data_IF_624486946805
#
_entry.id   IF_624486946805
#
_cell.length_a   1.000
_cell.length_b   1.000
_cell.length_c   1.000
_cell.angle_alpha   90.00
_cell.angle_beta   90.00
_cell.angle_gamma   90.00
#
_symmetry.space_group_name_H-M   'P 1'
#
loop_
_entity.id
_entity.type
_entity.pdbx_description
1 polymer ?
#
# COMPACT_ATOMS: atom_id res chain seq x y z
N UNK A 1 -11.20 9.14 -22.95
CA UNK A 1 -9.66 8.67 -22.52
C UNK A 1 -9.31 9.41 -21.16
N UNK A 2 -9.65 10.69 -20.71
CA UNK A 2 -9.33 11.08 -18.57
C UNK A 2 -10.01 10.26 -17.91
N UNK A 3 -11.48 9.62 -18.14
CA UNK A 3 -12.55 9.02 -17.64
C UNK A 3 -11.63 7.50 -17.12
N UNK A 4 -11.20 7.09 -18.58
CA UNK A 4 -10.70 5.57 -18.38
C UNK A 4 -9.46 5.76 -17.67
N UNK A 5 -8.16 6.73 -17.43
CA UNK A 5 -7.47 6.73 -16.98
C UNK A 5 -7.58 7.18 -15.28
N UNK A 6 -8.37 8.08 -15.01
CA UNK A 6 -9.19 8.01 -13.64
C UNK A 6 -9.26 6.73 -13.16
N UNK A 7 -10.23 5.85 -13.68
CA UNK A 7 -10.63 4.88 -12.94
C UNK A 7 -10.04 3.78 -13.31
N UNK A 8 -9.06 3.15 -14.17
CA UNK A 8 -7.70 2.40 -13.81
C UNK A 8 -6.79 2.99 -12.74
N UNK A 9 -6.81 4.12 -12.61
CA UNK A 9 -5.97 5.09 -11.49
C UNK A 9 -6.14 3.93 -9.78
N UNK A 10 -7.79 4.74 -10.04
CA UNK A 10 -8.08 4.04 -8.96
C UNK A 10 -8.54 2.61 -8.44
N UNK A 11 -8.60 1.54 -9.78
CA UNK A 11 -8.27 0.30 -9.51
C UNK A 11 -7.07 0.00 -9.17
N UNK A 12 -6.33 0.74 -9.41
CA UNK A 12 -4.61 0.25 -9.26
C UNK A 12 -4.21 0.58 -7.89
N UNK A 13 -4.81 1.54 -7.32
CA UNK A 13 -4.76 2.52 -5.93
C UNK A 13 -4.77 0.79 -5.29
N UNK A 14 -6.91 0.49 -5.81
CA UNK A 14 -7.20 -0.51 -4.73
C UNK A 14 -6.42 -1.67 -4.72
N UNK A 15 -6.11 -2.14 -5.37
CA UNK A 15 -4.76 -3.24 -5.99
C UNK A 15 -3.72 -2.64 -4.90
N UNK A 16 -3.28 -2.17 -4.93
CA UNK A 16 -1.75 -1.90 -4.16
C UNK A 16 -2.18 -1.37 -2.72
N UNK A 17 -3.41 -1.26 -1.99
CA UNK A 17 -3.90 -1.42 -0.93
C UNK A 17 -4.33 -2.54 -0.64
N UNK A 18 -4.61 -3.27 -1.43
CA UNK A 18 -5.10 -5.24 -1.04
C UNK A 18 -3.93 -5.65 -0.96
N UNK A 19 -2.91 -5.37 -2.04
CA UNK A 19 -1.76 -5.78 -1.58
C UNK A 19 -0.43 -5.41 -0.40
N UNK A 20 -0.79 -4.15 -0.68
CA UNK A 20 -0.28 -3.91 1.16
C UNK A 20 -0.62 -5.03 1.99
N UNK A 21 -1.81 -4.78 2.68
CA UNK A 21 -2.61 -5.92 3.63
C UNK A 21 -2.26 -7.11 3.49
N UNK A 22 -2.20 -7.52 2.40
CA UNK A 22 -2.07 -9.25 2.05
C UNK A 22 -0.54 -9.57 2.41
N UNK A 23 0.82 -8.64 1.96
CA UNK A 23 1.79 -8.35 2.41
C UNK A 23 2.09 -7.74 3.89
N UNK A 24 1.03 -7.56 4.61
CA UNK A 24 1.45 -7.33 6.27
C UNK A 24 2.06 -8.43 7.16
N UNK A 25 3.30 -8.37 7.75
CA UNK A 25 3.48 -9.30 8.94
C UNK A 25 4.53 -10.26 8.12
N UNK A 26 5.04 -10.69 9.20
CA UNK A 26 6.58 -11.33 8.94
C UNK A 26 6.05 -12.96 8.03
N UNK A 27 7.21 -12.67 7.13
CA UNK A 27 7.37 -13.79 5.70
C UNK A 27 6.84 -14.82 6.28
N UNK A 28 7.85 -15.93 7.51
CA UNK A 28 7.88 -16.47 8.21
C UNK A 28 7.12 -17.05 9.44
N UNK A 29 5.60 -15.98 9.63
CA UNK A 29 4.87 -16.34 10.51
C UNK A 29 3.97 -17.69 10.91
N UNK A 30 3.79 -18.10 8.96
CA UNK A 30 3.29 -19.67 9.28
C UNK A 30 4.03 -20.72 10.33
N UNK A 31 5.32 -20.45 10.21
CA UNK A 31 5.70 -21.58 11.09
C UNK A 31 5.85 -21.18 12.29
N UNK A 32 5.48 -20.07 13.19
CA UNK A 32 4.94 -20.54 14.18
C UNK A 32 3.57 -20.48 14.65
N UNK A 33 2.88 -20.59 13.58
CA UNK A 33 1.40 -21.05 13.57
C UNK A 33 1.56 -22.78 13.32
N UNK A 34 2.26 -23.32 12.86
CA UNK A 34 2.56 -24.85 12.97
C UNK A 34 3.16 -25.28 13.77
N UNK A 35 3.78 -24.96 14.10
CA UNK A 35 5.48 -25.11 15.03
C UNK A 35 5.51 -23.75 16.51
N UNK A 36 4.83 -24.08 17.17
CA UNK A 36 4.28 -23.44 18.84
C UNK A 36 6.16 -22.97 19.34
N UNK A 37 6.88 -24.33 19.67
CA UNK A 37 8.27 -24.19 19.97
C UNK A 37 9.23 -23.24 19.41
N UNK A 38 8.96 -22.61 17.80
CA UNK A 38 9.57 -22.13 17.24
C UNK A 38 9.49 -20.62 17.83
N UNK A 39 10.45 -20.30 18.51
CA UNK A 39 10.76 -18.88 19.34
C UNK A 39 11.18 -18.06 19.64
N UNK A 40 11.79 -17.70 17.64
CA UNK A 40 12.69 -16.71 17.26
C UNK A 40 12.33 -17.44 15.32
N UNK A 41 11.97 -16.08 14.65
CA UNK A 41 11.67 -16.13 13.00
C UNK A 41 13.13 -15.86 12.56
N UNK A 42 13.02 -16.64 11.34
CA UNK A 42 14.45 -16.16 10.72
C UNK A 42 14.04 -14.66 10.31
N UNK A 43 15.42 -13.92 10.64
CA UNK A 43 15.59 -12.45 10.54
C UNK A 43 15.86 -12.04 8.96
N UNK A 44 15.18 -12.63 8.11
CA UNK A 44 14.92 -12.28 6.16
C UNK A 44 14.18 -11.05 5.61
N UNK A 45 14.73 -9.95 6.18
CA UNK A 45 13.60 -8.77 5.82
C UNK A 45 13.77 -8.22 4.75
N UNK A 46 14.58 -8.76 3.46
CA UNK A 46 15.20 -8.02 2.61
C UNK A 46 14.40 -7.51 1.76
N UNK A 47 13.15 -8.96 0.74
CA UNK A 47 12.33 -8.54 -0.42
C UNK A 47 11.23 -7.94 -0.03
N UNK A 48 10.43 -8.42 1.22
CA UNK A 48 8.91 -8.08 0.95
C UNK A 48 8.85 -6.39 1.45
N UNK A 49 9.74 -5.75 2.49
CA UNK A 49 9.83 -4.86 2.68
C UNK A 49 10.11 -3.63 1.63
N UNK A 50 10.97 -3.93 0.94
CA UNK A 50 11.59 -3.26 -0.21
C UNK A 50 10.26 -3.11 -1.24
N UNK A 51 9.29 -4.49 -1.46
CA UNK A 51 7.95 -4.78 -2.16
C UNK A 51 7.23 -3.48 -1.72
N UNK A 52 6.90 -3.62 -0.79
CA UNK A 52 5.83 -2.92 0.10
C UNK A 52 6.50 -1.49 0.25
N UNK A 53 7.38 -1.09 0.39
CA UNK A 53 7.73 -0.11 -0.07
C UNK A 53 7.64 0.75 -1.10
N UNK A 54 8.39 -0.26 -2.15
CA UNK A 54 7.77 0.15 -4.01
C UNK A 54 6.34 0.47 -4.04
N UNK A 55 5.36 -0.63 -3.71
CA UNK A 55 3.76 -0.50 -3.82
C UNK A 55 3.08 0.86 -3.25
N UNK A 56 4.05 1.16 -2.57
CA UNK A 56 3.65 2.02 -1.22
C UNK A 56 3.96 3.81 -2.39
N UNK A 57 4.86 3.84 -2.99
CA UNK A 57 5.58 5.03 -4.15
C UNK A 57 4.77 5.01 -4.64
N UNK A 58 4.52 3.73 -5.72
CA UNK A 58 3.58 3.45 -6.67
C UNK A 58 1.95 4.05 -6.04
N UNK A 59 1.60 4.00 -5.39
CA UNK A 59 0.35 4.23 -4.82
C UNK A 59 0.03 5.72 -4.73
N UNK A 60 1.43 6.48 -4.26
CA UNK A 60 1.13 7.60 -3.90
C UNK A 60 1.56 8.60 -5.14
N UNK A 61 2.32 8.12 -5.92
CA UNK A 61 2.51 8.35 -7.39
C UNK A 61 1.30 8.66 -8.23
N UNK A 62 0.11 7.44 -8.44
CA UNK A 62 -1.07 7.17 -8.64
C UNK A 62 -2.06 8.37 -8.55
N UNK A 63 -2.14 8.85 -6.57
CA UNK A 63 -2.57 9.53 -6.16
C UNK A 63 -2.17 10.63 -6.44
N UNK A 64 -1.37 11.29 -6.39
CA UNK A 64 -0.74 12.38 -7.25
C UNK A 64 -1.30 12.86 -8.21
N UNK A 65 -0.57 11.94 -9.45
CA UNK A 65 -1.48 11.93 -11.06
C UNK A 65 -2.73 12.40 -10.78
N UNK A 66 -3.92 11.41 -10.39
CA UNK A 66 -4.88 11.61 -10.01
C UNK A 66 -5.42 13.00 -9.74
N UNK A 67 -4.97 13.29 -8.54
CA UNK A 67 -5.10 14.95 -8.09
C UNK A 67 -5.11 16.02 -9.02
N UNK A 68 -4.01 16.10 -10.35
CA UNK A 68 -3.74 16.98 -11.19
C UNK A 68 -4.71 16.32 -12.32
N UNK A 69 -5.28 15.55 -12.37
CA UNK A 69 -5.85 15.39 -13.35
C UNK A 69 -7.12 14.86 -12.75
N UNK A 70 -7.90 15.65 -11.65
CA UNK A 70 -9.05 15.68 -11.15
C UNK A 70 -9.68 17.32 -11.97
N UNK A 71 -10.61 17.23 -12.22
CA UNK A 71 -10.97 18.78 -12.82
C UNK A 71 -11.92 18.61 -11.26
N UNK A 72 -13.18 17.85 -10.69
CA UNK A 72 -13.70 18.60 -9.43
C UNK A 72 -12.72 18.40 -8.25
N UNK A 73 -13.36 19.37 -7.42
CA UNK A 73 -12.73 19.28 -6.26
C UNK A 73 -12.89 18.64 -5.16
N UNK A 74 -14.00 17.48 -5.44
CA UNK A 74 -14.13 16.42 -4.70
C UNK A 74 -13.53 15.26 -5.01
N UNK A 75 -13.11 15.36 -6.50
CA UNK A 75 -11.60 14.36 -7.22
C UNK A 75 -10.55 14.23 -6.47
N UNK A 76 -9.84 16.14 -6.29
CA UNK A 76 -9.06 16.13 -5.48
C UNK A 76 -9.10 15.98 -3.87
N UNK A 77 -10.03 16.13 -3.48
CA UNK A 77 -10.49 15.92 -2.21
C UNK A 77 -10.19 14.08 -1.82
N UNK A 78 -10.49 13.27 -2.76
CA UNK A 78 -10.46 11.96 -2.56
C UNK A 78 -9.18 11.71 -2.64
N UNK A 79 -8.49 12.36 -4.04
CA UNK A 79 -6.86 12.15 -3.67
C UNK A 79 -6.25 12.79 -2.75
N UNK A 80 -6.55 13.61 -2.22
CA UNK A 80 -5.61 14.04 -1.07
C UNK A 80 -6.12 13.03 0.15
N UNK A 81 -7.18 12.68 0.18
CA UNK A 81 -8.06 11.61 1.32
C UNK A 81 -6.87 10.11 1.10
N UNK A 82 -6.31 9.93 -0.10
CA UNK A 82 -5.87 8.60 -0.73
C UNK A 82 -4.55 8.75 0.20
N UNK A 83 -3.57 9.99 -0.17
CA UNK A 83 -2.36 10.36 0.65
C UNK A 83 -2.09 10.12 1.75
N UNK A 84 -2.87 10.93 2.15
CA UNK A 84 -3.53 11.02 3.98
C UNK A 84 -3.46 9.60 4.44
N UNK A 85 -4.29 8.88 4.05
CA UNK A 85 -4.29 7.53 4.21
C UNK A 85 -3.16 6.41 4.24
N UNK A 86 -2.63 6.53 2.94
CA UNK A 86 -0.93 6.20 2.88
C UNK A 86 0.15 6.67 3.98
N UNK A 87 0.20 7.70 4.37
CA UNK A 87 0.67 8.17 5.19
C UNK A 87 0.65 7.81 6.88
N UNK A 88 -1.32 7.75 7.30
CA UNK A 88 -0.95 6.77 8.17
C UNK A 88 -0.79 5.24 8.20
N UNK A 89 -0.86 4.70 7.04
CA UNK A 89 -0.67 3.16 7.25
C UNK A 89 1.15 3.02 7.21
N UNK A 90 1.89 3.93 6.32
CA UNK A 90 3.15 3.66 6.36
C UNK A 90 3.51 4.60 7.73
N UNK A 91 2.74 5.14 8.67
CA UNK A 91 3.48 5.57 10.28
C UNK A 91 2.92 4.72 11.21
N UNK A 92 1.85 3.18 10.65
CA UNK A 92 1.46 2.77 12.07
C UNK A 92 2.44 1.03 11.43
N UNK A 93 3.42 1.53 10.22
CA UNK A 93 3.96 0.27 10.63
C UNK A 93 5.47 0.53 10.63
N UNK A 94 5.64 1.49 10.98
CA UNK A 94 7.05 1.65 11.82
C UNK A 94 7.16 1.57 13.37
N UNK A 95 5.95 1.44 13.51
CA UNK A 95 5.75 1.55 15.27
C UNK A 95 5.38 -0.28 15.32
#
# INVERSE_FOLDING_TARGET
>A
MRKIIQISGWLLFIMGLVTIMLFSGSEYQWMQDMDPSITALPQGNGNRDVIRKLIYSISVAIQIVLYFLSVSRTGKGFSALGILLLLITAWSSEQ
#
